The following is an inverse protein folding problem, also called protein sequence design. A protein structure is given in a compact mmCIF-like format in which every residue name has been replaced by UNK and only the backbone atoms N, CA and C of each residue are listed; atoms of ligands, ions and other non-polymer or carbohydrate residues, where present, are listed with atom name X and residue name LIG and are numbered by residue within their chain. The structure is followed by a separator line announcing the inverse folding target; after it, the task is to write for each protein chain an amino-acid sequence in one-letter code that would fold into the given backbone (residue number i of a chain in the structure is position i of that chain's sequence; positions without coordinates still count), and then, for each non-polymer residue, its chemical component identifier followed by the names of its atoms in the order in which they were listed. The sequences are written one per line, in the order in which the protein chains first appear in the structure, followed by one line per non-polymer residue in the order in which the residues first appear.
data_IF_281341655733
#
_entry.id   IF_281341655733
#
_cell.length_a   1.000
_cell.length_b   1.000
_cell.length_c   1.000
_cell.angle_alpha   90.00
_cell.angle_beta   90.00
_cell.angle_gamma   90.00
#
_symmetry.space_group_name_H-M   'P 1'
#
loop_
_entity.id
_entity.type
_entity.pdbx_description
1 polymer ?
#
# COMPACT_ATOMS: atom_id res chain seq x y z
N UNK A 1 -7.22 4.52 2.27
CA UNK A 1 -7.41 3.03 1.86
C UNK A 1 -7.13 2.45 2.81
N UNK A 2 -5.63 2.14 2.31
CA UNK A 2 -4.91 1.56 3.84
C UNK A 2 -5.03 1.10 5.03
N UNK A 3 -6.07 2.10 5.50
CA UNK A 3 -6.67 2.47 7.38
C UNK A 3 -7.85 1.66 7.23
N UNK A 4 -8.60 2.00 6.26
CA UNK A 4 -9.75 1.00 6.00
C UNK A 4 -9.69 -0.34 6.04
N UNK A 5 -8.89 -0.88 4.70
CA UNK A 5 -8.64 -2.11 5.03
C UNK A 5 -7.97 -3.21 5.93
N UNK A 6 -6.67 -2.12 7.00
CA UNK A 6 -6.57 -3.10 8.21
C UNK A 6 -7.60 -3.13 8.99
N UNK A 7 -8.43 -1.78 9.43
CA UNK A 7 -9.87 -2.00 10.37
C UNK A 7 -10.68 -3.49 10.04
N UNK A 8 -10.93 -3.49 8.33
CA UNK A 8 -11.71 -4.63 8.19
C UNK A 8 -11.33 -5.70 8.42
N UNK A 9 -9.66 -6.15 7.62
CA UNK A 9 -9.11 -7.06 8.29
C UNK A 9 -8.95 -7.19 9.97
N UNK A 10 -9.07 -6.59 10.79
CA UNK A 10 -8.12 -6.76 12.13
C UNK A 10 -9.98 -7.00 13.01
N UNK A 11 -10.56 -6.63 12.03
CA UNK A 11 -12.44 -7.19 12.81
C UNK A 11 -12.69 -8.57 12.03
N UNK A 12 -12.83 -9.11 10.98
CA UNK A 12 -12.69 -10.14 10.16
C UNK A 12 -12.19 -11.48 11.12
N UNK A 13 -10.58 -10.99 11.01
CA UNK A 13 -9.72 -12.37 11.50
C UNK A 13 -9.66 -12.27 13.21
N UNK A 14 -9.96 -11.33 13.76
CA UNK A 14 -10.21 -10.84 15.23
C UNK A 14 -8.56 -11.08 15.33
N UNK A 15 -7.43 -9.90 14.82
CA UNK A 15 -5.82 -9.84 14.88
C UNK A 15 -6.16 -8.12 15.19
N UNK A 16 -5.41 -8.38 16.54
CA UNK A 16 -4.69 -6.66 17.40
C UNK A 16 -3.35 -6.52 15.91
N UNK A 17 -3.00 -6.83 15.31
CA UNK A 17 -2.03 -6.93 13.72
C UNK A 17 -2.23 -7.34 12.61
N UNK A 18 -2.18 -6.82 11.35
CA UNK A 18 -2.94 -7.50 10.26
C UNK A 18 -1.55 -6.73 9.05
N UNK A 19 -0.89 -7.93 8.25
CA UNK A 19 -0.37 -7.86 7.52
C UNK A 19 -1.12 -8.04 6.58
N UNK A 20 -0.68 -7.09 4.88
CA UNK A 20 -1.19 -7.37 3.73
C UNK A 20 -0.15 -6.42 2.94
N UNK A 21 -0.18 -6.78 1.78
CA UNK A 21 0.59 -5.98 0.53
C UNK A 21 -0.07 -4.83 0.04
N UNK A 22 0.86 -4.07 -0.39
CA UNK A 22 0.80 -2.46 -1.03
C UNK A 22 1.19 -2.58 -2.10
N UNK A 23 0.77 -1.87 -3.56
CA UNK A 23 1.29 -1.97 -4.40
C UNK A 23 1.77 -0.31 -4.53
N UNK A 24 3.11 0.26 -4.72
CA UNK A 24 3.61 1.56 -4.39
C UNK A 24 4.03 1.56 -6.31
N UNK A 25 3.89 3.33 -7.07
CA UNK A 25 4.14 2.91 -8.25
C UNK A 25 5.70 3.20 -8.79
N UNK A 26 6.85 3.45 -7.07
CA UNK A 26 7.98 2.94 -7.37
C UNK A 26 8.84 4.15 -8.32
N UNK A 27 7.82 5.64 -8.52
CA UNK A 27 8.69 6.19 -9.19
C UNK A 27 9.29 7.77 -7.98
N UNK A 28 10.54 7.17 -8.10
CA UNK A 28 11.04 8.65 -6.80
C UNK A 28 10.63 9.86 -7.19
N UNK A 29 10.28 10.41 -6.18
CA UNK A 29 9.91 11.96 -5.93
C UNK A 29 10.75 13.16 -7.06
N UNK A 30 12.19 12.29 -7.09
CA UNK A 30 13.17 13.15 -7.64
C UNK A 30 13.75 12.90 -9.30
N UNK A 31 12.69 11.91 -9.88
CA UNK A 31 12.91 11.56 -11.25
C UNK A 31 12.27 12.69 -12.27
N UNK A 32 13.07 13.88 -12.52
CA UNK A 32 12.65 14.09 -13.65
C UNK A 32 12.63 13.70 -15.13
N UNK A 33 11.21 13.84 -15.51
CA UNK A 33 10.55 12.94 -16.63
C UNK A 33 10.19 11.03 -16.44
N UNK A 34 9.95 11.16 -15.08
CA UNK A 34 9.15 9.89 -14.47
C UNK A 34 7.87 9.57 -15.53
N UNK A 35 7.17 10.70 -15.51
CA UNK A 35 5.51 10.62 -15.95
C UNK A 35 5.85 10.14 -17.49
N UNK A 36 7.34 10.03 -18.23
CA UNK A 36 7.39 10.12 -19.38
C UNK A 36 7.57 8.72 -19.49
N UNK A 37 8.22 7.99 -18.72
CA UNK A 37 8.74 6.67 -18.49
C UNK A 37 8.11 5.38 -18.17
N UNK A 38 7.56 4.86 -19.66
CA UNK A 38 7.17 3.30 -20.05
C UNK A 38 7.93 2.27 -19.21
N UNK A 39 7.94 1.78 -17.85
CA UNK A 39 8.79 1.03 -17.09
C UNK A 39 7.68 0.39 -16.04
N UNK A 40 7.66 -1.28 -15.85
CA UNK A 40 7.33 -1.76 -14.68
C UNK A 40 7.87 -0.91 -12.97
N UNK A 41 7.14 0.10 -12.83
CA UNK A 41 8.31 0.75 -11.56
C UNK A 41 7.22 0.01 -10.43
N UNK A 42 6.65 -0.88 -10.53
CA UNK A 42 5.02 -0.99 -9.59
C UNK A 42 6.24 -2.16 -8.57
N UNK A 43 6.31 -1.32 -7.07
CA UNK A 43 6.39 -2.09 -6.31
C UNK A 43 5.62 -2.66 -4.80
N UNK A 44 5.80 -4.05 -4.32
CA UNK A 44 4.56 -4.09 -3.81
C UNK A 44 5.11 -4.47 -2.45
N UNK A 45 5.05 -3.74 -1.26
CA UNK A 45 5.73 -3.13 0.04
C UNK A 45 4.67 -3.99 1.20
N UNK A 46 4.81 -4.93 2.38
CA UNK A 46 4.56 -5.61 3.17
C UNK A 46 4.20 -3.84 4.09
N UNK A 47 2.75 -4.15 4.43
CA UNK A 47 2.30 -3.14 5.08
C UNK A 47 1.80 -3.96 6.45
N UNK A 48 2.02 -3.49 7.32
CA UNK A 48 1.87 -3.80 8.80
C UNK A 48 1.35 -3.08 9.70
N UNK A 49 0.28 -3.31 10.63
CA UNK A 49 -0.98 -2.62 10.91
C UNK A 49 -0.88 -2.71 12.61
N UNK A 50 -0.86 -2.29 13.54
CA UNK A 50 -1.33 -2.71 15.15
C UNK A 50 -2.30 -1.89 14.86
N UNK A 51 -3.50 -2.39 15.69
CA UNK A 51 -5.15 -2.11 16.11
C UNK A 51 -5.30 -2.29 17.26
N UNK A 52 -5.44 -1.04 17.62
CA UNK A 52 -5.69 -0.31 19.54
C UNK A 52 -6.96 -0.04 19.08
N UNK A 53 -7.78 -0.90 20.16
CA UNK A 53 -9.39 -0.33 20.00
C UNK A 53 -9.35 0.27 21.24
N UNK A 54 -8.73 0.83 22.22
CA UNK A 54 -8.52 1.92 22.74
C UNK A 54 -8.42 3.48 22.01
N UNK A 55 -7.75 3.60 21.02
CA UNK A 55 -6.91 4.17 20.38
C UNK A 55 -8.03 5.16 19.38
N UNK A 56 -8.28 6.33 19.37
CA UNK A 56 -8.89 6.94 18.76
C UNK A 56 -8.50 6.75 17.08
N UNK A 57 -9.44 6.46 16.07
CA UNK A 57 -9.06 6.36 14.85
C UNK A 57 -8.49 7.34 14.35
N UNK A 58 -8.55 8.44 14.16
CA UNK A 58 -7.97 9.38 14.00
C UNK A 58 -6.80 9.79 14.21
N UNK A 59 -5.94 9.64 15.14
CA UNK A 59 -4.56 9.50 15.75
C UNK A 59 -4.47 7.80 15.45
N UNK A 60 -4.46 6.94 15.59
CA UNK A 60 -4.53 5.94 14.45
C UNK A 60 -3.56 6.39 13.29
N UNK A 61 -4.53 6.56 12.43
CA UNK A 61 -4.68 7.05 10.98
C UNK A 61 -3.19 7.80 10.73
N UNK A 62 -2.94 8.65 11.26
CA UNK A 62 -2.13 9.98 11.70
C UNK A 62 -0.44 9.36 12.14
N UNK A 63 -0.59 8.19 12.97
CA UNK A 63 0.19 7.72 13.41
C UNK A 63 1.01 6.46 11.76
N UNK A 64 -0.24 5.68 11.26
CA UNK A 64 0.13 5.58 10.67
C UNK A 64 0.70 6.17 9.05
N UNK A 65 0.00 7.47 8.71
CA UNK A 65 0.31 7.99 7.56
C UNK A 65 1.49 8.51 8.23
N UNK A 66 2.32 9.08 9.32
CA UNK A 66 3.88 9.04 9.65
C UNK A 66 4.82 8.24 9.02
N UNK A 67 4.27 7.05 9.39
CA UNK A 67 5.44 5.46 9.17
C UNK A 67 5.40 5.40 7.61
N UNK A 68 3.85 6.07 6.89
CA UNK A 68 4.27 5.67 5.41
C UNK A 68 4.73 6.72 4.82
N UNK A 69 5.13 8.33 5.50
CA UNK A 69 5.76 9.20 4.86
C UNK A 69 7.28 8.74 5.16
N UNK A 70 7.73 8.01 6.11
CA UNK A 70 8.95 7.55 7.08
C UNK A 70 9.18 5.99 5.77
N UNK A 71 8.61 5.39 5.41
CA UNK A 71 9.29 4.58 4.69
C UNK A 71 8.97 4.74 3.12
N UNK A 72 9.20 6.04 2.93
CA UNK A 72 9.31 6.35 1.20
C UNK A 72 10.86 5.76 0.83
N UNK A 73 11.51 5.97 1.79
CA UNK A 73 12.69 6.27 1.21
C UNK A 73 13.07 4.79 0.78
N UNK A 74 12.02 3.99 1.37
CA UNK A 74 13.01 2.34 1.19
C UNK A 74 11.81 1.79 0.50
N UNK A 75 10.99 2.61 -0.44
CA UNK A 75 9.89 2.13 -1.06
C UNK A 75 10.30 1.58 -2.76
N UNK A 76 11.76 1.42 -3.22
CA UNK A 76 12.40 0.97 -4.23
C UNK A 76 12.64 -0.58 -3.38
N UNK A 77 12.48 -1.05 -2.53
CA UNK A 77 13.20 -2.17 -2.12
C UNK A 77 12.69 -3.14 -2.32
N UNK A 78 13.42 -4.27 -3.04
CA UNK A 78 12.51 -5.38 -3.75
C UNK A 78 11.69 -6.33 -2.60
N UNK A 79 10.83 -6.67 -2.77
CA UNK A 79 9.64 -7.51 -1.93
C UNK A 79 10.63 -8.85 -1.13
N UNK A 80 10.93 -9.55 -2.12
CA UNK A 80 12.39 -10.51 -1.94
C UNK A 80 13.55 -10.31 -1.28
N UNK A 81 14.03 -9.10 -1.30
CA UNK A 81 14.55 -8.79 -0.15
C UNK A 81 14.10 -8.69 0.96
N UNK A 82 12.82 -8.12 1.00
CA UNK A 82 11.89 -8.04 2.26
C UNK A 82 11.70 -9.22 2.99
N UNK A 83 11.48 -10.02 2.49
CA UNK A 83 11.41 -11.47 2.82
C UNK A 83 12.87 -11.81 3.11
N UNK A 84 13.51 -12.26 2.75
CA UNK A 84 15.09 -12.71 2.82
C UNK A 84 15.40 -11.90 4.26
N UNK A 85 15.27 -10.37 4.48
CA UNK A 85 15.39 -10.01 5.67
C UNK A 85 14.67 -10.24 7.30
N UNK A 86 13.34 -10.69 6.26
CA UNK A 86 12.57 -11.31 7.55
C UNK A 86 12.59 -12.65 8.10
N UNK A 87 13.58 -13.31 6.87
CA UNK A 87 13.61 -14.70 7.24
C UNK A 87 14.13 -14.66 8.78
N UNK A 88 13.81 -16.27 9.06
CA UNK A 88 14.04 -16.04 10.47
C UNK A 88 13.21 -15.48 11.69
N UNK A 89 12.79 -14.10 11.34
CA UNK A 89 12.44 -13.32 12.97
C UNK A 89 10.86 -12.84 12.51
N UNK A 90 10.24 -13.54 10.84
CA UNK A 90 9.12 -13.67 11.06
C UNK A 90 8.64 -15.37 10.39
N UNK A 91 7.59 -15.86 11.15
CA UNK A 91 6.84 -16.96 10.99
C UNK A 91 6.51 -16.86 9.58
N UNK A 92 6.72 -17.16 8.29
CA UNK A 92 5.50 -17.35 7.08
C UNK A 92 4.86 -18.65 7.26
N UNK A 93 3.60 -18.69 6.86
CA UNK A 93 2.74 -19.72 7.00
C UNK A 93 3.37 -20.13 5.30
N UNK A 94 2.59 -21.05 4.24
CA UNK A 94 2.77 -21.16 3.47
C UNK A 94 2.91 -20.34 2.55
N UNK A 95 2.03 -19.33 2.82
CA UNK A 95 1.57 -18.59 1.66
C UNK A 95 2.23 -17.13 1.60
N UNK A 96 3.44 -16.87 2.76
CA UNK A 96 4.59 -15.95 2.65
C UNK A 96 4.38 -14.67 3.84
N UNK A 97 4.80 -13.26 3.47
CA UNK A 97 4.69 -12.35 4.77
C UNK A 97 2.96 -11.71 4.47
N UNK A 98 2.22 -12.02 3.79
CA UNK A 98 0.72 -11.62 3.88
C UNK A 98 -0.02 -12.46 2.37
N UNK A 99 -1.21 -12.79 2.46
CA UNK A 99 -2.15 -13.63 1.77
C UNK A 99 -3.07 -12.73 0.93
N UNK A 100 -3.22 -10.96 1.54
CA UNK A 100 -3.86 -10.41 0.74
C UNK A 100 -3.25 -8.96 -0.10
N UNK A 101 -3.48 -8.32 -1.13
CA UNK A 101 -3.26 -7.46 -1.58
C UNK A 101 -3.91 -6.44 -1.73
N UNK A 102 -3.45 -5.12 -1.57
CA UNK A 102 -4.40 -3.77 -1.43
C UNK A 102 -3.96 -3.03 -2.97
N UNK A 103 -4.31 -3.15 -4.20
CA UNK A 103 -4.05 -1.77 -5.16
C UNK A 103 -4.95 -0.54 -4.72
N UNK A 104 -4.30 0.16 -5.67
CA UNK A 104 -4.83 1.62 -5.23
C UNK A 104 -4.53 1.96 -6.64
N UNK A 105 -5.43 2.43 -8.31
CA UNK A 105 -4.87 2.44 -8.78
C UNK A 105 -5.67 4.19 -9.35
N UNK A 106 -4.94 5.70 -9.11
CA UNK A 106 -5.71 6.91 -9.40
C UNK A 106 -6.21 6.96 -10.84
N UNK A 107 -6.66 6.46 -11.52
CA UNK A 107 -7.50 6.78 -12.59
C UNK A 107 -7.84 8.15 -12.85
N UNK A 108 -7.48 9.18 -13.94
CA UNK A 108 -8.03 10.28 -14.24
C UNK A 108 -9.46 9.84 -14.56
N UNK A 109 -10.56 10.30 -13.67
CA UNK A 109 -11.90 10.03 -14.00
C UNK A 109 -12.43 11.27 -15.58
N UNK A 110 -11.27 11.68 -15.91
CA UNK A 110 -11.69 12.64 -17.43
C UNK A 110 -11.95 13.02 -18.05
N UNK A 111 -11.56 10.98 -18.80
CA UNK A 111 -12.03 11.09 -20.37
C UNK A 111 -13.36 10.30 -20.74
N UNK A 112 -14.29 9.92 -19.52
CA UNK A 112 -15.52 9.43 -19.66
C UNK A 112 -16.73 10.39 -19.35
N UNK A 113 -16.83 11.46 -19.31
CA UNK A 113 -17.66 12.31 -19.38
C UNK A 113 -16.68 13.47 -20.59
N UNK A 114 -16.98 13.57 -21.57
CA UNK A 114 -16.48 14.49 -22.91
C UNK A 114 -16.92 14.09 -24.02
N UNK A 115 -17.81 12.82 -24.50
CA UNK A 115 -18.03 12.22 -25.75
C UNK A 115 -19.09 12.04 -26.37
N UNK A 116 -20.14 12.71 -25.64
CA UNK A 116 -21.92 12.66 -26.03
C UNK A 116 -22.74 14.38 -26.05
N UNK A 117 -21.92 15.37 -26.06
CA UNK A 117 -22.96 16.55 -26.75
C UNK A 117 -21.72 17.03 -27.58
N UNK A 118 -21.41 16.48 -28.96
CA UNK A 118 -21.65 17.24 -29.90
C UNK A 118 -22.18 16.82 -30.94
N UNK A 119 -23.28 16.51 -31.24
CA UNK A 119 -23.82 16.17 -32.40
C UNK A 119 -25.62 16.29 -32.29
N UNK A 120 -25.88 17.35 -32.79
CA UNK A 120 -27.17 17.97 -32.81
C UNK A 120 -27.46 19.19 -33.32
#
# INVERSE_FOLDING_TARGET
MQGAWSLLLGRMLNKSAVCFGATTSGRPADLAGSDSTVGLFINTLPVISTLDNEQLVGQWLKARQQDSMQSREFEHTPLYQIQKLADGQVSFDQQGLFDSLLIFENYPISESLGADELDG
#
